data_IF_060981495394
#
_entry.id   IF_060981495394
#
_cell.length_a   1.000
_cell.length_b   1.000
_cell.length_c   1.000
_cell.angle_alpha   90.00
_cell.angle_beta   90.00
_cell.angle_gamma   90.00
#
_symmetry.space_group_name_H-M   'P 1'
#
loop_
_entity.id
_entity.type
_entity.pdbx_description
1 polymer ?
#
# COMPACT_ATOMS: atom_id res chain seq x y z
N UNK A 1 6.29 6.83 -18.89
CA UNK A 1 8.05 7.71 -18.98
C UNK A 1 9.10 6.23 -18.46
N UNK A 2 10.32 6.40 -19.00
CA UNK A 2 11.18 5.19 -17.97
C UNK A 2 11.93 5.85 -17.36
N UNK A 3 11.71 5.77 -15.95
CA UNK A 3 12.86 5.41 -14.64
C UNK A 3 14.18 4.99 -15.13
N UNK A 4 15.34 6.11 -14.86
CA UNK A 4 16.39 6.22 -14.66
C UNK A 4 16.98 5.91 -13.16
N UNK A 5 16.88 4.48 -13.17
CA UNK A 5 17.48 3.60 -12.34
C UNK A 5 18.51 4.39 -11.86
N UNK A 6 19.82 4.47 -12.64
CA UNK A 6 21.25 5.06 -12.15
C UNK A 6 20.97 6.43 -11.29
N UNK A 7 20.11 7.25 -11.34
CA UNK A 7 20.10 8.30 -10.73
C UNK A 7 19.41 7.89 -9.45
N UNK A 8 19.29 7.00 -9.21
CA UNK A 8 18.63 6.40 -7.59
C UNK A 8 19.86 6.15 -6.67
N UNK A 9 19.39 6.40 -5.60
CA UNK A 9 20.57 6.11 -3.67
C UNK A 9 20.24 4.39 -4.43
N UNK A 10 21.67 4.00 -4.00
CA UNK A 10 21.78 2.79 -3.80
C UNK A 10 22.58 2.17 -2.07
N UNK A 11 21.76 1.46 -1.80
CA UNK A 11 20.80 0.48 -1.85
C UNK A 11 19.29 1.58 -1.28
N UNK A 12 18.32 1.01 -2.32
CA UNK A 12 16.81 1.61 -1.63
C UNK A 12 15.50 0.93 -2.32
N UNK A 13 14.59 1.01 -1.87
CA UNK A 13 13.39 0.36 -2.74
C UNK A 13 12.40 1.45 -3.56
N UNK A 14 12.10 0.71 -4.63
CA UNK A 14 11.44 1.78 -5.69
C UNK A 14 10.09 1.38 -5.84
N UNK A 15 9.23 2.19 -5.37
CA UNK A 15 7.51 1.71 -6.09
C UNK A 15 7.38 2.18 -6.96
N UNK A 16 6.89 1.69 -7.91
CA UNK A 16 6.24 1.91 -9.12
C UNK A 16 4.41 2.26 -8.91
N UNK A 17 3.84 3.70 -8.87
CA UNK A 17 2.83 3.95 -8.54
C UNK A 17 1.61 3.31 -9.40
N UNK A 18 1.85 3.70 -10.81
CA UNK A 18 0.97 2.86 -11.56
C UNK A 18 0.82 1.51 -11.55
N UNK A 19 1.80 0.27 -11.18
CA UNK A 19 1.82 -0.63 -10.65
C UNK A 19 1.14 -1.04 -9.85
N UNK A 20 1.28 -0.46 -8.62
CA UNK A 20 0.39 -0.28 -7.62
C UNK A 20 -1.42 -0.17 -7.20
N UNK A 21 -1.32 1.18 -7.67
CA UNK A 21 -2.79 1.15 -8.40
C UNK A 21 -3.68 0.29 -9.09
N UNK A 22 -2.71 -0.33 -10.07
CA UNK A 22 -3.41 -1.41 -11.15
C UNK A 22 -3.93 -2.90 -9.70
N UNK A 23 -2.43 -2.82 -8.84
CA UNK A 23 -2.69 -4.24 -7.92
C UNK A 23 -4.35 -4.25 -6.98
N UNK A 24 -3.56 -2.57 -6.22
CA UNK A 24 -4.98 -2.20 -6.25
C UNK A 24 -6.46 -2.44 -6.29
N UNK A 25 -6.52 -2.42 -7.59
CA UNK A 25 -7.66 -1.96 -8.16
C UNK A 25 -8.07 -3.20 -8.71
N UNK A 26 -7.19 -4.30 -8.67
CA UNK A 26 -7.51 -5.35 -8.64
C UNK A 26 -8.14 -6.02 -7.82
N UNK A 27 -7.63 -6.12 -6.46
CA UNK A 27 -7.88 -6.36 -5.13
C UNK A 27 -9.27 -5.87 -4.64
N UNK A 28 -9.49 -4.43 -4.95
CA UNK A 28 -11.04 -3.86 -4.74
C UNK A 28 -11.79 -4.69 -5.75
N UNK A 29 -11.62 -4.99 -7.08
CA UNK A 29 -12.78 -5.86 -8.28
C UNK A 29 -13.11 -6.95 -7.25
N UNK A 30 -11.94 -7.92 -6.69
CA UNK A 30 -12.01 -9.39 -5.43
C UNK A 30 -12.78 -9.05 -4.43
N UNK A 31 -12.88 -7.92 -3.34
CA UNK A 31 -13.69 -7.36 -2.78
C UNK A 31 -14.94 -7.38 -2.88
N UNK A 32 -14.95 -6.28 -4.15
CA UNK A 32 -16.39 -6.23 -4.53
C UNK A 32 -16.89 -7.20 -5.01
N UNK A 33 -16.70 -7.98 -6.01
CA UNK A 33 -17.70 -9.36 -6.39
C UNK A 33 -17.66 -10.70 -5.30
N UNK A 34 -16.64 -10.43 -4.32
CA UNK A 34 -16.92 -11.41 -3.07
C UNK A 34 -17.88 -11.11 -2.17
N UNK A 35 -18.33 -9.76 -2.08
CA UNK A 35 -18.60 -9.15 -1.35
C UNK A 35 -18.08 -8.78 0.43
N UNK A 36 -16.85 -8.97 0.24
CA UNK A 36 -15.98 -8.87 1.48
C UNK A 36 -15.03 -7.99 2.01
N UNK A 37 -14.29 -8.36 3.07
CA UNK A 37 -13.32 -7.01 3.13
C UNK A 37 -11.81 -7.36 2.74
N UNK A 38 -11.01 -6.83 2.36
CA UNK A 38 -9.07 -7.40 2.55
C UNK A 38 -9.18 -5.83 2.67
N UNK A 39 -7.81 -5.82 3.90
CA UNK A 39 -7.84 -5.01 4.97
C UNK A 39 -6.03 -5.15 4.57
N UNK A 40 -4.74 -4.16 4.67
CA UNK A 40 -3.64 -4.33 4.24
C UNK A 40 -2.98 -4.48 5.52
N UNK A 41 -1.71 -5.96 5.47
CA UNK A 41 -1.08 -6.23 6.74
C UNK A 41 0.33 -5.91 6.34
N UNK A 42 0.35 -5.05 7.30
CA UNK A 42 1.58 -4.13 7.84
C UNK A 42 2.80 -5.00 7.41
N UNK A 43 2.59 -6.09 8.06
CA UNK A 43 4.01 -6.95 8.15
C UNK A 43 4.66 -7.22 6.73
N UNK A 44 4.03 -6.78 5.67
CA UNK A 44 4.08 -7.33 4.52
C UNK A 44 4.55 -6.30 3.48
N UNK A 45 3.93 -5.26 3.62
CA UNK A 45 3.63 -3.68 3.61
C UNK A 45 3.80 -2.56 4.67
N UNK A 46 4.96 -1.84 4.82
CA UNK A 46 5.00 -0.74 5.21
C UNK A 46 5.88 0.76 5.15
N UNK A 47 5.87 0.86 3.75
CA UNK A 47 6.06 1.60 2.90
C UNK A 47 5.04 2.84 3.50
N UNK A 48 5.01 3.85 4.31
CA UNK A 48 4.15 4.11 4.47
C UNK A 48 3.61 5.81 3.75
N UNK A 49 4.45 6.52 3.06
CA UNK A 49 4.68 6.85 2.33
C UNK A 49 3.10 6.81 0.51
N UNK A 50 3.28 5.89 0.80
CA UNK A 50 2.10 5.23 -0.29
C UNK A 50 0.63 4.62 0.57
N UNK A 51 0.49 5.04 1.71
CA UNK A 51 -0.58 4.64 2.53
C UNK A 51 -1.61 6.13 2.12
N UNK A 52 -1.79 6.97 1.40
CA UNK A 52 -2.66 7.93 0.87
C UNK A 52 -2.93 7.47 -0.35
N UNK A 53 -2.26 6.87 -1.55
CA UNK A 53 -2.72 5.93 -2.20
C UNK A 53 -3.78 4.54 -2.16
N UNK A 54 -3.19 3.84 -1.06
CA UNK A 54 -3.18 2.65 -0.81
C UNK A 54 -5.08 2.89 -0.07
N UNK A 55 -5.16 3.81 0.83
CA UNK A 55 -6.52 4.15 1.41
C UNK A 55 -7.41 4.68 0.61
N UNK A 56 -7.44 5.00 -1.19
CA UNK A 56 -8.04 5.27 -1.97
C UNK A 56 -9.04 3.48 -2.20
N UNK A 57 -8.52 2.42 -2.08
CA UNK A 57 -9.35 1.18 -2.43
C UNK A 57 -8.98 0.16 -1.20
N UNK A 58 -8.36 0.58 -0.60
CA UNK A 58 -8.60 -0.72 0.67
C UNK A 58 -8.54 -0.26 2.32
N UNK A 59 -10.26 -0.81 2.97
CA UNK A 59 -10.78 0.20 4.15
C UNK A 59 -9.88 0.27 5.55
N UNK A 60 -9.01 -0.59 5.29
CA UNK A 60 -7.79 -0.55 6.84
C UNK A 60 -6.78 -1.16 6.61
N UNK A 61 -6.36 -1.41 7.77
CA UNK A 61 -4.95 -2.37 7.85
C UNK A 61 -4.99 -3.37 9.15
N UNK A 62 -4.01 -4.34 8.85
CA UNK A 62 -3.80 -5.04 10.54
C UNK A 62 -2.62 -4.53 11.25
N UNK A 63 -2.73 -4.16 12.42
CA UNK A 63 -1.73 -3.96 13.73
C UNK A 63 -1.29 -4.98 14.05
N UNK A 64 -0.12 -5.49 14.67
CA UNK A 64 0.56 -6.48 15.88
C UNK A 64 1.23 -5.35 16.90
N UNK A 65 0.68 -3.94 16.90
CA UNK A 65 1.76 -3.39 17.91
C UNK A 65 0.96 -1.91 18.15
N UNK A 66 1.04 -1.41 18.96
CA UNK A 66 0.52 -0.01 19.57
C UNK A 66 1.24 1.35 18.08
N UNK A 67 2.27 1.34 17.97
CA UNK A 67 3.04 1.96 16.87
C UNK A 67 2.39 1.35 15.05
N UNK A 68 1.93 0.46 15.12
CA UNK A 68 1.40 0.38 14.10
C UNK A 68 0.05 0.81 13.86
N UNK A 69 -0.75 0.81 15.04
CA UNK A 69 -2.25 1.82 15.32
C UNK A 69 -1.71 2.96 14.84
N UNK A 70 -0.91 3.71 15.53
CA UNK A 70 -0.56 4.98 15.49
C UNK A 70 -0.68 5.52 13.90
N UNK A 71 0.71 4.38 13.46
CA UNK A 71 0.93 4.89 11.87
C UNK A 71 -0.21 4.51 11.03
N UNK A 72 -0.82 3.59 10.92
CA UNK A 72 -2.34 3.55 10.14
C UNK A 72 -3.16 4.65 10.75
N UNK A 73 -3.85 5.24 11.78
CA UNK A 73 -4.43 6.13 12.14
C UNK A 73 -3.83 7.76 11.67
N UNK A 74 -2.54 7.50 11.27
CA UNK A 74 -1.87 9.11 10.86
C UNK A 74 -2.00 9.10 9.64
N UNK A 75 -1.74 8.21 8.19
CA UNK A 75 -1.79 8.08 7.51
C UNK A 75 -2.72 6.79 6.37
N UNK A 76 -3.50 6.07 6.69
CA UNK A 76 -4.51 5.36 6.02
C UNK A 76 -5.65 5.61 6.73
#
# INVERSE_FOLDING_TARGET
>A
MSIDFTTLPSPCFVLEERLLRQNLQLIKGVMDEAGCQIILALKGFSMFSAFPIVREYLPGATASSLNEIKLINEYL
#
